data_IF_771694922764
#
_entry.id   IF_771694922764
#
_cell.length_a   1.000
_cell.length_b   1.000
_cell.length_c   1.000
_cell.angle_alpha   90.00
_cell.angle_beta   90.00
_cell.angle_gamma   90.00
#
_symmetry.space_group_name_H-M   'P 1'
#
loop_
_entity.id
_entity.type
_entity.pdbx_description
1 polymer ?
#
# COMPACT_ATOMS: atom_id res chain seq x y z
N UNK A 1 18.97 0.51 -10.49
CA UNK A 1 17.51 1.23 -9.94
C UNK A 1 16.54 0.37 -10.30
N UNK A 2 16.31 -0.41 -11.12
CA UNK A 2 15.13 -1.38 -11.34
C UNK A 2 15.36 -2.94 -10.87
N UNK A 3 15.58 -3.08 -9.78
CA UNK A 3 15.14 -4.41 -8.94
C UNK A 3 13.79 -4.31 -8.49
N UNK A 4 13.46 -3.81 -7.89
CA UNK A 4 12.08 -3.58 -7.47
C UNK A 4 10.88 -4.11 -9.10
N UNK A 5 10.98 -3.42 -10.00
CA UNK A 5 10.34 -3.53 -11.36
C UNK A 5 10.46 -5.17 -12.01
N UNK A 6 11.36 -5.64 -12.08
CA UNK A 6 11.94 -6.74 -12.25
C UNK A 6 11.23 -7.29 -11.15
N UNK A 7 11.39 -7.41 -9.85
CA UNK A 7 10.87 -8.50 -9.25
C UNK A 7 9.11 -8.59 -8.93
N UNK A 8 8.63 -7.49 -9.64
CA UNK A 8 7.13 -7.46 -9.34
C UNK A 8 7.00 -7.98 -10.88
N UNK A 9 7.69 -7.83 -12.34
CA UNK A 9 6.98 -8.71 -13.41
C UNK A 9 7.06 -10.56 -12.94
N UNK A 10 8.32 -10.96 -12.14
CA UNK A 10 8.34 -12.09 -12.25
C UNK A 10 7.26 -12.75 -10.93
N UNK A 11 6.49 -11.77 -10.53
CA UNK A 11 5.74 -12.18 -9.36
C UNK A 11 4.82 -13.13 -9.81
N UNK A 12 4.28 -14.74 -9.16
CA UNK A 12 2.83 -15.20 -10.06
C UNK A 12 2.09 -14.01 -9.82
N UNK A 13 1.08 -14.41 -10.51
CA UNK A 13 -0.23 -14.03 -10.38
C UNK A 13 -1.07 -15.39 -10.13
N UNK A 14 -2.09 -14.67 -9.36
CA UNK A 14 -3.39 -15.66 -9.24
C UNK A 14 -3.42 -16.35 -7.77
N UNK A 15 -4.41 -17.38 -7.05
CA UNK A 15 -3.97 -17.54 -5.94
C UNK A 15 -5.40 -16.66 -4.72
N UNK A 16 -4.59 -16.62 -3.80
CA UNK A 16 -5.36 -15.96 -2.39
C UNK A 16 -4.59 -14.97 -2.40
N UNK A 17 -5.09 -13.98 -1.86
CA UNK A 17 -4.61 -12.39 -1.60
C UNK A 17 -5.00 -12.04 -0.04
N UNK A 18 -3.57 -12.65 0.55
CA UNK A 18 -3.61 -12.68 2.07
C UNK A 18 -3.26 -10.70 2.29
N UNK A 19 -3.67 -10.16 2.55
CA UNK A 19 -3.21 -8.63 2.32
C UNK A 19 -2.92 -8.18 3.64
N UNK A 20 -3.98 -8.88 4.76
CA UNK A 20 -2.90 -8.82 6.32
C UNK A 20 -2.00 -9.05 6.05
N UNK A 21 -1.62 -10.27 5.72
CA UNK A 21 -0.22 -10.72 6.06
C UNK A 21 1.14 -9.97 5.19
N UNK A 22 0.73 -9.46 4.17
CA UNK A 22 1.50 -8.59 3.68
C UNK A 22 1.95 -7.12 4.57
N UNK A 23 0.66 -6.76 4.92
CA UNK A 23 0.95 -5.69 5.88
C UNK A 23 1.26 -5.54 7.44
N UNK A 24 1.23 -6.98 7.86
CA UNK A 24 2.08 -6.99 8.32
C UNK A 24 3.70 -7.51 8.73
N UNK A 25 4.40 -7.50 7.22
CA UNK A 25 5.38 -7.78 6.51
C UNK A 25 6.28 -6.67 6.50
N UNK A 26 5.32 -5.86 6.10
CA UNK A 26 5.35 -4.29 5.86
C UNK A 26 6.01 -3.90 7.07
N UNK A 27 5.02 -3.88 7.98
CA UNK A 27 5.17 -3.36 9.45
C UNK A 27 6.52 -3.52 9.89
N UNK A 28 6.80 -5.03 10.09
CA UNK A 28 7.69 -5.95 10.17
C UNK A 28 9.74 -4.71 9.51
N UNK A 29 9.62 -4.22 8.27
CA UNK A 29 10.80 -4.33 7.75
C UNK A 29 10.69 -2.58 8.21
N UNK A 30 9.43 -2.36 7.71
CA UNK A 30 9.63 -0.45 8.57
C UNK A 30 10.15 -0.45 9.57
N UNK A 31 9.80 -1.01 10.61
CA UNK A 31 10.26 -1.03 12.02
C UNK A 31 11.92 -1.66 11.88
N UNK A 32 12.24 -2.93 11.27
CA UNK A 32 13.75 -3.20 11.35
C UNK A 32 14.07 -1.34 10.69
N UNK A 33 14.03 -0.87 9.43
CA UNK A 33 14.69 -0.16 9.02
C UNK A 33 14.62 1.18 10.09
N UNK A 34 13.86 2.00 11.12
CA UNK A 34 13.68 2.45 11.89
C UNK A 34 14.42 2.69 12.54
N UNK A 35 14.73 1.13 13.04
CA UNK A 35 16.37 0.98 13.76
C UNK A 35 17.71 1.51 13.14
N UNK A 36 17.77 1.05 11.89
CA UNK A 36 18.58 1.57 11.58
C UNK A 36 19.09 2.87 11.11
N UNK A 37 18.64 3.66 10.79
CA UNK A 37 18.46 5.09 10.43
C UNK A 37 16.63 5.36 11.29
N UNK A 38 16.80 6.43 11.99
CA UNK A 38 16.01 7.27 12.58
C UNK A 38 15.40 8.38 11.72
N UNK A 39 15.99 8.59 10.99
CA UNK A 39 15.55 9.78 10.37
C UNK A 39 15.22 9.60 9.03
N UNK A 40 15.39 8.45 8.62
CA UNK A 40 14.78 7.57 7.01
C UNK A 40 12.86 7.51 7.30
N UNK A 41 12.67 8.88 6.24
CA UNK A 41 11.37 9.07 5.86
C UNK A 41 10.62 8.15 5.14
N UNK A 42 9.93 6.91 5.82
CA UNK A 42 9.24 6.04 4.84
C UNK A 42 8.34 5.94 4.23
N UNK A 43 7.58 5.72 2.80
CA UNK A 43 6.55 5.89 2.17
C UNK A 43 6.12 4.63 2.08
N UNK A 44 4.90 4.20 2.75
CA UNK A 44 4.48 2.65 2.15
C UNK A 44 3.24 2.99 0.97
N UNK A 45 3.38 2.60 -0.48
CA UNK A 45 2.38 2.81 -1.45
C UNK A 45 1.75 1.13 -1.60
N UNK A 46 0.31 1.31 -1.38
CA UNK A 46 -0.14 0.02 -1.10
C UNK A 46 -1.18 -0.25 -2.16
N UNK A 47 -0.93 -1.28 -3.04
CA UNK A 47 -1.59 -1.19 -4.84
C UNK A 47 -2.39 -2.51 -4.53
N UNK A 48 -3.91 -2.54 -4.53
CA UNK A 48 -5.05 -3.47 -4.48
C UNK A 48 -6.18 -3.16 -5.66
N UNK A 49 -6.70 -4.20 -5.89
CA UNK A 49 -7.84 -4.19 -6.65
C UNK A 49 -9.25 -4.71 -5.52
N UNK A 50 -8.81 -3.91 -4.69
CA UNK A 50 -10.17 -4.43 -3.51
C UNK A 50 -10.21 -5.50 -3.00
N UNK A 51 -9.38 -6.50 -3.70
CA UNK A 51 -9.44 -8.16 -2.77
C UNK A 51 -8.57 -8.53 -1.55
N UNK A 52 -9.68 -9.19 -0.47
CA UNK A 52 -8.24 -9.88 0.54
C UNK A 52 -9.12 -10.99 0.77
N UNK A 53 -8.88 -12.21 -0.18
CA UNK A 53 -9.51 -13.42 -0.13
C UNK A 53 -8.63 -14.11 0.62
N UNK A 54 -7.47 -14.03 1.19
CA UNK A 54 -7.16 -14.98 2.40
C UNK A 54 -7.08 -14.07 3.81
N UNK A 55 -7.29 -14.81 5.20
CA UNK A 55 -6.44 -14.04 6.31
C UNK A 55 -7.27 -13.18 6.67
N UNK A 56 -7.68 -12.51 8.42
CA UNK A 56 -8.21 -11.78 8.66
C UNK A 56 -8.40 -10.79 8.04
N UNK A 57 -9.20 -9.78 8.32
CA UNK A 57 -9.22 -8.32 7.63
C UNK A 57 -8.16 -7.46 7.50
N UNK A 58 -7.54 -7.32 6.47
CA UNK A 58 -6.89 -6.31 6.18
C UNK A 58 -6.78 -4.64 7.22
N UNK A 59 -8.00 -4.37 7.17
CA UNK A 59 -8.23 -3.42 7.80
C UNK A 59 -8.12 -3.39 9.36
N UNK A 60 -7.38 -4.32 10.11
CA UNK A 60 -7.55 -4.93 11.70
C UNK A 60 -5.98 -4.63 12.25
N UNK A 61 -5.05 -4.84 11.05
CA UNK A 61 -3.72 -4.36 11.04
C UNK A 61 -3.20 -3.15 10.98
N UNK A 62 -4.41 -2.50 10.25
CA UNK A 62 -3.57 -0.97 9.79
C UNK A 62 -2.86 -0.46 11.39
N UNK A 63 -3.19 -0.42 12.25
CA UNK A 63 -2.55 0.01 13.63
C UNK A 63 -0.97 -0.14 13.95
N UNK A 64 -0.70 -1.18 12.78
CA UNK A 64 0.59 -1.78 13.25
C UNK A 64 1.79 -0.48 12.35
N UNK A 65 0.71 0.50 11.52
CA UNK A 65 1.11 1.21 10.21
C UNK A 65 1.28 2.58 10.87
N UNK A 66 0.49 2.87 12.20
CA UNK A 66 0.45 3.98 11.92
C UNK A 66 1.67 4.73 12.17
N UNK A 67 1.20 6.07 11.70
CA UNK A 67 2.70 7.25 11.43
C UNK A 67 3.10 6.96 10.40
N UNK A 68 2.97 5.92 9.57
CA UNK A 68 3.97 5.88 8.15
C UNK A 68 3.15 6.50 6.93
N UNK A 69 3.98 7.27 6.31
CA UNK A 69 3.11 7.88 4.87
C UNK A 69 2.61 6.78 4.16
N UNK A 70 1.42 7.27 3.69
CA UNK A 70 0.98 5.73 3.34
C UNK A 70 -0.07 6.67 1.96
N UNK A 71 0.02 5.96 0.77
CA UNK A 71 -0.64 6.33 -0.70
C UNK A 71 -1.21 4.75 -0.56
N UNK A 72 -2.47 4.32 -1.19
CA UNK A 72 -3.41 3.80 -1.45
C UNK A 72 -3.39 3.89 -3.23
N UNK A 73 -3.53 3.00 -3.57
CA UNK A 73 -3.99 3.02 -5.04
C UNK A 73 -5.09 1.81 -5.37
N UNK A 74 -5.98 2.70 -5.56
CA UNK A 74 -7.32 1.65 -6.26
C UNK A 74 -7.20 1.25 -7.27
N UNK A 75 -6.91 0.20 -7.76
CA UNK A 75 -7.24 -0.74 -9.08
C UNK A 75 -8.67 -0.76 -9.53
N UNK A 76 -9.51 -0.88 -8.88
CA UNK A 76 -11.03 -1.14 -9.16
C UNK A 76 -11.46 -0.23 -10.16
N UNK A 77 -12.16 -1.07 -11.13
CA UNK A 77 -12.71 -0.57 -12.04
C UNK A 77 -14.26 -1.23 -12.23
N UNK A 78 -15.08 -0.64 -13.40
CA UNK A 78 -16.21 -0.62 -13.71
C UNK A 78 -17.44 -0.43 -12.50
N UNK A 79 -17.83 -0.47 -12.93
CA UNK A 79 -19.80 0.01 -11.44
C UNK A 79 -19.75 -0.75 -10.18
N UNK A 80 -19.30 -1.64 -10.09
CA UNK A 80 -19.45 -2.41 -8.86
C UNK A 80 -17.84 -2.44 -8.32
N UNK A 81 -17.59 -2.23 -7.45
CA UNK A 81 -16.36 -1.87 -6.34
C UNK A 81 -16.81 -2.46 -4.82
N UNK A 82 -15.67 -3.28 -4.42
CA UNK A 82 -15.96 -3.87 -2.98
C UNK A 82 -15.51 -2.59 -2.08
N UNK A 83 -14.75 -1.97 -2.08
CA UNK A 83 -14.42 -0.19 -1.26
C UNK A 83 -13.36 -0.68 -0.38
N UNK A 84 -12.75 -1.79 -0.62
CA UNK A 84 -11.57 -2.10 0.38
C UNK A 84 -10.50 -1.30 0.57
N UNK A 85 -9.93 -0.50 -0.55
CA UNK A 85 -8.64 0.02 -0.81
C UNK A 85 -9.35 1.68 0.07
N UNK A 86 -10.44 2.17 0.36
CA UNK A 86 -10.79 3.43 0.30
C UNK A 86 -10.54 2.77 2.15
N UNK A 87 -11.21 1.65 2.53
CA UNK A 87 -11.14 1.35 4.13
C UNK A 87 -10.01 1.73 4.57
N UNK A 88 -8.98 0.97 3.79
CA UNK A 88 -7.75 0.74 3.67
C UNK A 88 -7.02 2.19 4.26
N UNK A 89 -7.02 3.04 3.20
CA UNK A 89 -6.45 4.50 3.54
C UNK A 89 -7.11 5.36 4.65
N UNK A 90 -8.75 5.05 4.63
CA UNK A 90 -9.30 5.85 6.02
C UNK A 90 -8.27 5.24 7.09
N UNK A 91 -8.37 3.77 7.00
CA UNK A 91 -7.87 2.72 9.00
C UNK A 91 -5.91 3.04 8.92
N UNK A 92 -5.28 3.88 7.47
CA UNK A 92 -3.97 4.39 7.65
C UNK A 92 -3.72 5.57 7.27
N UNK A 93 -4.50 6.01 7.74
CA UNK A 93 -5.02 7.85 7.38
C UNK A 93 -3.68 8.38 6.22
N UNK A 94 -3.70 7.58 5.11
CA UNK A 94 -3.44 7.47 3.87
C UNK A 94 -3.94 8.33 3.26
N UNK A 95 -3.78 8.24 1.99
CA UNK A 95 -4.01 8.86 0.73
C UNK A 95 -4.80 7.66 -0.29
N UNK A 96 -6.06 7.88 -0.97
CA UNK A 96 -6.28 7.16 -1.43
C UNK A 96 -6.35 7.63 -3.14
N UNK A 97 -5.43 7.16 -3.87
CA UNK A 97 -5.80 8.12 -5.72
C UNK A 97 -6.37 6.31 -6.19
N UNK A 98 -6.68 6.55 -7.36
CA UNK A 98 -7.70 5.72 -8.63
C UNK A 98 -6.39 5.57 -9.08
N UNK A 99 -6.68 4.41 -9.96
CA UNK A 99 -5.38 3.66 -11.30
C UNK A 99 -5.67 4.57 -12.31
N UNK A 100 -6.83 4.58 -12.69
CA UNK A 100 -7.39 5.35 -13.64
C UNK A 100 -7.41 7.07 -13.94
N UNK A 101 -6.94 7.67 -12.40
CA UNK A 101 -6.89 9.09 -12.06
C UNK A 101 -5.08 9.24 -12.03
N UNK A 102 -4.55 8.27 -12.32
CA UNK A 102 -3.09 7.85 -12.01
C UNK A 102 -1.78 8.57 -13.08
N UNK A 103 -1.71 10.00 -13.32
CA UNK A 103 -0.69 10.22 -14.21
C UNK A 103 1.11 9.91 -13.34
N UNK A 104 1.94 9.57 -14.33
CA UNK A 104 3.25 9.10 -14.00
C UNK A 104 3.68 10.68 -12.94
N UNK A 105 2.97 11.95 -13.49
CA UNK A 105 3.37 12.94 -12.89
C UNK A 105 2.70 13.11 -11.37
N UNK A 106 1.49 12.84 -11.56
CA UNK A 106 0.35 13.06 -10.26
C UNK A 106 0.99 11.93 -9.24
N UNK A 107 1.72 10.52 -9.97
CA UNK A 107 2.31 9.53 -8.58
C UNK A 107 3.73 10.23 -8.05
N UNK A 108 4.33 10.82 -9.30
CA UNK A 108 5.70 11.35 -8.76
C UNK A 108 5.14 12.61 -7.51
N UNK A 109 4.28 13.54 -7.95
CA UNK A 109 3.81 14.35 -6.94
C UNK A 109 3.40 13.86 -5.66
N UNK A 110 3.00 12.85 -5.32
CA UNK A 110 2.13 12.28 -4.22
C UNK A 110 3.26 11.45 -3.49
N UNK A 111 4.34 11.09 -4.05
CA UNK A 111 5.55 10.17 -3.72
C UNK A 111 6.52 11.49 -2.77
N UNK A 112 6.49 13.09 -2.96
CA UNK A 112 7.18 14.11 -3.45
C UNK A 112 6.73 14.85 -1.84
N UNK A 113 5.18 14.95 -1.83
CA UNK A 113 4.15 15.51 -1.02
C UNK A 113 4.28 14.95 0.79
N UNK A 114 4.88 15.83 1.51
CA UNK A 114 4.91 15.40 2.68
C UNK A 114 3.75 14.70 3.35
N UNK A 115 4.35 13.55 4.00
CA UNK A 115 3.71 13.41 5.04
C UNK A 115 4.34 14.14 6.31
N UNK A 116 2.98 14.79 6.75
CA UNK A 116 2.95 15.77 7.55
C UNK A 116 3.42 14.88 8.76
#
# INVERSE_FOLDING_TARGET
HEIGAVRLRELPTGGRTPLAAGLRCAATVLAAEARRDPYRRPLLILVTDGRATAGPDPVSVAPLLSGIATVVVDCESGPVRLGLAGRLAAALAGRLLRLDQLSVDGLRAVATQRAA
#
